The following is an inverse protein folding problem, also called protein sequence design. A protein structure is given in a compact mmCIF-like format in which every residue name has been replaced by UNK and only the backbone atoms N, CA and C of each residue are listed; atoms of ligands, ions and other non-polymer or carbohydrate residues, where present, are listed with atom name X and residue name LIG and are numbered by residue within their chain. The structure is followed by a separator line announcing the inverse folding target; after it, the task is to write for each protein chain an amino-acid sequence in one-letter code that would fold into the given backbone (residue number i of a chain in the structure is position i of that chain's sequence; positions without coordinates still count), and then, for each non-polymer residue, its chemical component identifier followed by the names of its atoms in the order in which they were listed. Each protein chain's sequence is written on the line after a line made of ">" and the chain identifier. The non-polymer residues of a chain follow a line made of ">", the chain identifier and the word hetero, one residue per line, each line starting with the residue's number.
data_IF_277282725606
#
_entry.id   IF_277282725606
#
_cell.length_a   1.000
_cell.length_b   1.000
_cell.length_c   1.000
_cell.angle_alpha   90.00
_cell.angle_beta   90.00
_cell.angle_gamma   90.00
#
_symmetry.space_group_name_H-M   'P 1'
#
loop_
_entity.id
_entity.type
_entity.pdbx_description
1 polymer ?
#
# COMPACT_ATOMS: atom_id res chain seq x y z
N UNK A 1 54.09 -47.25 65.69
CA UNK A 1 54.66 -47.74 64.62
C UNK A 1 53.93 -47.58 63.11
N UNK A 2 53.84 -46.37 62.46
CA UNK A 2 54.21 -46.35 61.32
C UNK A 2 53.31 -46.62 60.22
N UNK A 3 52.78 -45.81 58.96
CA UNK A 3 53.45 -45.46 57.73
C UNK A 3 52.86 -44.40 56.94
N UNK A 4 53.95 -43.80 56.90
CA UNK A 4 53.47 -42.74 55.81
C UNK A 4 52.96 -43.50 54.61
N UNK A 5 52.31 -42.69 54.01
CA UNK A 5 52.05 -43.20 52.17
C UNK A 5 51.49 -41.82 51.24
N UNK A 6 53.04 -41.52 50.48
CA UNK A 6 52.73 -40.24 49.67
C UNK A 6 52.12 -40.64 48.88
N UNK A 7 51.13 -40.02 48.26
CA UNK A 7 50.28 -40.14 47.16
C UNK A 7 50.38 -38.88 46.31
N UNK A 8 51.30 -38.63 45.35
CA UNK A 8 52.19 -37.79 44.52
C UNK A 8 51.01 -37.71 42.89
N UNK A 9 50.49 -36.54 43.50
CA UNK A 9 50.07 -35.66 42.25
C UNK A 9 49.90 -36.68 40.43
N UNK A 10 48.86 -36.33 40.39
CA UNK A 10 48.15 -36.38 39.11
C UNK A 10 47.19 -35.08 38.75
N UNK A 11 48.22 -34.26 38.54
CA UNK A 11 47.19 -32.79 37.92
C UNK A 11 46.26 -33.45 36.79
N UNK A 12 44.74 -33.33 36.79
CA UNK A 12 44.11 -33.52 35.96
C UNK A 12 43.18 -31.96 35.54
N UNK A 13 44.07 -31.87 34.37
CA UNK A 13 43.64 -30.74 32.69
C UNK A 13 41.83 -31.06 32.77
N UNK A 14 41.29 -30.34 33.11
CA UNK A 14 39.86 -29.97 32.98
C UNK A 14 39.40 -29.20 31.67
N UNK A 15 39.50 -29.40 30.55
CA UNK A 15 39.05 -28.66 29.12
C UNK A 15 38.03 -28.17 29.67
N UNK A 16 37.98 -27.36 29.57
CA UNK A 16 36.74 -26.34 30.31
C UNK A 16 36.15 -26.23 28.48
N UNK A 17 35.59 -26.78 28.27
CA UNK A 17 34.61 -26.92 27.05
C UNK A 17 33.60 -25.17 26.62
N UNK A 18 33.81 -24.30 26.82
CA UNK A 18 32.97 -22.95 26.67
C UNK A 18 32.39 -23.10 25.31
N UNK A 19 30.59 -23.33 25.74
CA UNK A 19 29.60 -23.44 24.51
C UNK A 19 29.78 -22.53 24.69
N UNK A 20 30.14 -21.15 23.84
CA UNK A 20 28.96 -20.05 23.26
C UNK A 20 28.43 -20.16 22.54
N UNK A 21 26.82 -20.14 23.18
CA UNK A 21 25.35 -19.90 22.88
C UNK A 21 25.26 -18.69 22.16
N UNK A 22 25.67 -18.52 20.78
CA UNK A 22 25.40 -17.36 19.91
C UNK A 22 23.74 -17.05 19.92
N UNK A 23 22.98 -16.72 20.73
CA UNK A 23 21.96 -16.43 20.30
C UNK A 23 22.05 -15.47 18.93
N UNK A 24 21.47 -16.26 17.87
CA UNK A 24 21.08 -15.57 16.66
C UNK A 24 19.76 -14.29 16.94
N UNK A 25 20.32 -13.08 17.29
CA UNK A 25 18.80 -12.31 17.57
C UNK A 25 18.21 -12.27 15.83
N UNK A 26 17.24 -13.34 15.66
CA UNK A 26 16.35 -13.01 14.41
C UNK A 26 15.89 -11.65 14.93
N UNK A 27 15.90 -10.43 14.13
CA UNK A 27 15.21 -9.23 14.10
C UNK A 27 13.87 -9.33 14.09
N UNK A 28 13.64 -10.03 14.65
CA UNK A 28 11.63 -9.83 14.29
C UNK A 28 11.25 -8.29 13.77
N UNK A 29 10.86 -8.29 12.80
CA UNK A 29 10.54 -6.98 12.16
C UNK A 29 9.12 -6.97 12.58
N UNK A 30 8.96 -6.23 13.84
CA UNK A 30 7.28 -5.74 13.83
C UNK A 30 6.63 -5.24 12.47
N UNK A 31 5.77 -5.88 12.05
CA UNK A 31 4.83 -5.56 11.16
C UNK A 31 4.20 -4.25 10.76
N UNK A 32 4.47 -3.33 10.79
CA UNK A 32 4.24 -1.76 10.28
C UNK A 32 2.44 -2.20 10.78
N UNK A 33 1.63 -1.04 11.67
CA UNK A 33 0.20 -1.07 12.20
C UNK A 33 -0.11 0.21 11.94
N UNK A 34 -1.28 0.79 11.51
CA UNK A 34 -1.92 2.12 11.49
C UNK A 34 -2.56 2.19 13.35
N UNK A 35 -2.10 3.14 14.08
CA UNK A 35 -2.36 3.37 15.32
C UNK A 35 -3.06 3.98 15.27
N UNK A 36 -3.44 5.56 14.66
CA UNK A 36 -4.61 6.11 14.67
C UNK A 36 -5.03 6.81 13.60
N UNK A 37 -6.82 7.07 13.45
CA UNK A 37 -6.97 8.09 12.12
C UNK A 37 -7.38 9.22 12.60
N UNK A 38 -6.92 10.41 12.28
CA UNK A 38 -7.64 11.86 12.43
C UNK A 38 -8.29 12.63 11.65
N UNK A 39 -9.09 13.69 11.68
CA UNK A 39 -9.63 14.35 11.04
C UNK A 39 -9.30 15.46 11.36
N UNK A 40 -8.96 16.94 10.67
CA UNK A 40 -9.15 18.25 10.71
C UNK A 40 -9.02 19.02 9.79
N UNK A 41 -9.23 20.00 10.27
CA UNK A 41 -9.38 21.56 9.12
C UNK A 41 -8.25 22.50 9.57
N UNK A 42 -7.28 22.58 8.47
CA UNK A 42 -6.10 23.13 8.23
C UNK A 42 -6.14 24.38 7.48
N UNK A 43 -6.20 25.35 8.03
CA UNK A 43 -6.22 27.09 6.63
C UNK A 43 -7.21 26.37 5.59
N UNK A 44 -8.40 26.01 6.29
CA UNK A 44 -9.36 25.70 5.18
C UNK A 44 -9.53 24.32 4.65
N UNK A 45 -8.44 23.85 4.40
CA UNK A 45 -8.32 22.29 4.00
C UNK A 45 -8.79 21.13 4.64
N UNK A 46 -9.33 20.45 4.15
CA UNK A 46 -9.50 19.21 5.15
C UNK A 46 -8.18 18.00 4.98
N UNK A 47 -7.98 17.70 6.36
CA UNK A 47 -6.39 17.05 6.45
C UNK A 47 -6.98 15.93 7.68
N UNK A 48 -6.84 14.49 6.43
CA UNK A 48 -6.98 13.30 7.63
C UNK A 48 -5.53 13.12 7.91
N UNK A 49 -4.99 12.81 9.22
CA UNK A 49 -4.02 12.11 9.52
C UNK A 49 -4.07 10.88 9.81
N UNK A 50 -3.10 9.94 9.46
CA UNK A 50 -2.80 8.38 9.66
C UNK A 50 -1.85 8.08 10.28
N UNK A 51 -1.65 7.93 11.34
CA UNK A 51 -0.33 7.32 12.41
C UNK A 51 -0.33 5.56 12.19
N UNK A 52 0.70 5.74 11.81
CA UNK A 52 1.98 4.06 12.15
C UNK A 52 2.21 4.14 12.80
N UNK A 53 2.90 2.77 13.40
CA UNK A 53 3.54 2.46 13.97
C UNK A 53 5.17 2.41 13.84
N UNK A 54 5.42 2.27 12.22
CA UNK A 54 6.66 2.64 11.44
C UNK A 54 6.68 3.50 10.49
N UNK A 55 7.67 4.11 9.97
CA UNK A 55 7.47 4.91 8.57
C UNK A 55 7.18 3.95 7.28
N UNK A 56 6.47 4.70 6.79
CA UNK A 56 6.09 4.47 5.57
C UNK A 56 7.58 4.34 4.21
N UNK A 57 7.88 3.51 3.73
CA UNK A 57 8.64 3.74 2.81
C UNK A 57 8.24 4.47 1.50
N UNK A 58 7.34 4.75 1.37
CA UNK A 58 6.96 5.31 0.13
C UNK A 58 4.92 6.21 0.34
N UNK A 59 4.55 6.61 -0.20
CA UNK A 59 2.98 7.22 -0.39
C UNK A 59 2.22 6.07 -0.75
N UNK A 60 1.56 5.45 -0.30
CA UNK A 60 0.38 4.11 -0.50
C UNK A 60 -0.25 4.48 -1.52
N UNK A 61 -0.42 3.51 -2.57
CA UNK A 61 -1.47 3.60 -3.92
C UNK A 61 -2.80 4.12 -3.16
N UNK A 62 -3.36 4.87 -4.40
CA UNK A 62 -4.79 4.98 -3.65
C UNK A 62 -5.69 5.19 -5.01
N UNK A 63 -7.22 5.53 -4.69
CA UNK A 63 -8.03 6.01 -6.08
C UNK A 63 -9.01 6.64 -5.39
N UNK A 64 -9.93 7.23 -6.08
CA UNK A 64 -10.89 8.35 -6.19
C UNK A 64 -12.37 6.83 -6.45
N UNK A 65 -12.83 6.35 -5.85
CA UNK A 65 -14.54 6.61 -6.45
C UNK A 65 -15.51 7.68 -6.25
N UNK A 66 -16.10 7.76 -7.40
CA UNK A 66 -17.32 9.04 -7.50
C UNK A 66 -18.72 8.89 -6.86
N UNK A 67 -19.12 7.59 -7.03
CA UNK A 67 -20.14 7.61 -6.30
C UNK A 67 -20.56 5.77 -6.25
N UNK A 68 -20.66 5.42 -4.56
CA UNK A 68 -20.40 6.87 -3.82
C UNK A 68 -19.39 7.19 -3.24
N UNK A 69 -19.00 8.10 -3.27
CA UNK A 69 -17.81 9.20 -3.37
C UNK A 69 -17.10 8.95 -1.95
N UNK A 70 -15.59 8.18 -2.44
CA UNK A 70 -14.72 7.48 -1.73
C UNK A 70 -13.25 7.69 -1.95
N UNK A 71 -12.41 7.81 -1.14
CA UNK A 71 -11.29 7.72 -1.38
C UNK A 71 -10.27 6.27 -0.73
N UNK A 72 -10.25 5.47 -1.50
CA UNK A 72 -9.04 4.35 -1.15
C UNK A 72 -7.86 4.16 -0.50
N UNK A 73 -7.32 3.67 0.09
CA UNK A 73 -5.65 3.74 0.09
C UNK A 73 -5.51 2.41 0.38
N UNK A 74 -4.52 2.05 -0.25
CA UNK A 74 -3.98 0.42 0.01
C UNK A 74 -2.40 0.59 0.91
N UNK A 75 -2.37 -0.23 2.08
CA UNK A 75 -1.24 -0.19 2.99
C UNK A 75 -0.88 -1.71 2.50
N UNK A 76 0.32 -2.23 2.01
CA UNK A 76 1.10 -3.29 1.89
C UNK A 76 1.78 -3.22 2.97
N UNK A 77 1.46 -4.92 3.45
CA UNK A 77 2.24 -5.59 4.71
C UNK A 77 2.02 -4.42 6.12
N UNK A 78 0.90 -3.85 5.91
CA UNK A 78 0.33 -3.24 7.06
C UNK A 78 -0.65 -3.84 7.69
N UNK A 79 -0.56 -3.82 9.10
CA UNK A 79 -1.95 -4.19 9.80
C UNK A 79 -2.39 -3.07 10.31
N UNK A 80 -3.69 -3.37 10.51
CA UNK A 80 -5.07 -2.38 11.49
C UNK A 80 -4.34 -2.58 13.19
N UNK A 81 -3.92 -1.60 13.97
CA UNK A 81 -3.86 -1.47 15.38
C UNK A 81 -5.32 -0.77 15.67
N UNK A 82 -6.40 -0.54 14.96
CA UNK A 82 -7.51 0.08 15.33
C UNK A 82 -8.33 -0.89 16.73
N UNK A 83 -9.11 0.03 17.64
CA UNK A 83 -9.99 -1.11 18.22
C UNK A 83 -10.80 -1.28 17.84
N UNK A 84 -11.27 -0.03 16.55
CA UNK A 84 -12.22 -0.74 16.08
C UNK A 84 -11.81 -0.43 13.92
N UNK A 85 -13.05 -1.54 13.41
CA UNK A 85 -12.80 -0.69 11.88
C UNK A 85 -13.35 0.46 11.56
N UNK A 86 -14.13 1.27 11.72
CA UNK A 86 -14.28 2.45 11.49
C UNK A 86 -14.34 3.75 12.89
N UNK A 87 -13.93 4.71 11.98
CA UNK A 87 -13.25 5.96 12.65
C UNK A 87 -14.09 7.39 12.43
N UNK A 88 -14.97 7.93 13.28
CA UNK A 88 -15.94 9.03 12.47
C UNK A 88 -15.14 10.08 12.85
N UNK A 89 -14.91 11.10 11.54
CA UNK A 89 -14.22 11.75 11.31
C UNK A 89 -14.56 13.07 11.18
N UNK A 90 -16.02 13.17 10.90
CA UNK A 90 -17.02 14.33 11.44
C UNK A 90 -16.85 15.73 11.03
N UNK A 91 -15.71 16.21 10.59
CA UNK A 91 -15.74 17.78 10.57
C UNK A 91 -15.57 18.63 9.43
N UNK A 92 -15.72 17.91 8.22
CA UNK A 92 -15.61 18.30 6.67
C UNK A 92 -16.52 17.25 5.49
N UNK A 93 -15.70 17.50 4.70
CA UNK A 93 -16.32 16.19 3.52
C UNK A 93 -15.90 14.80 3.71
N UNK A 94 -15.33 14.37 4.79
CA UNK A 94 -15.07 13.18 5.42
C UNK A 94 -15.52 13.08 6.42
N UNK A 95 -16.67 11.76 5.86
CA UNK A 95 -17.40 11.11 7.35
C UNK A 95 -16.72 10.13 8.07
N UNK A 96 -16.69 9.31 7.58
CA UNK A 96 -15.96 7.66 8.12
C UNK A 96 -14.53 7.28 7.68
N UNK A 97 -14.00 7.28 8.39
CA UNK A 97 -12.51 5.91 7.40
C UNK A 97 -13.20 5.00 7.97
N UNK A 98 -13.20 3.55 7.00
CA UNK A 98 -13.33 1.97 7.22
C UNK A 98 -12.03 1.39 7.14
N UNK A 99 -11.51 0.87 7.76
CA UNK A 99 -10.36 0.03 8.11
C UNK A 99 -11.17 -1.31 7.73
N UNK A 100 -10.34 -2.10 6.40
CA UNK A 100 -10.17 -3.71 5.72
C UNK A 100 -8.78 -4.22 5.87
N UNK A 101 -8.74 -4.58 6.90
CA UNK A 101 -8.02 -5.99 6.87
C UNK A 101 -7.85 -7.19 5.89
N UNK A 102 -7.14 -7.21 5.11
CA UNK A 102 -6.61 -8.45 4.01
C UNK A 102 -5.34 -8.66 4.17
N UNK A 103 -5.12 -10.76 4.23
CA UNK A 103 -3.95 -10.76 4.76
C UNK A 103 -2.56 -10.39 4.46
N UNK A 104 -2.47 -9.61 3.53
CA UNK A 104 -0.99 -9.43 2.79
C UNK A 104 -0.77 -7.52 3.08
N UNK A 105 -2.32 -7.05 3.23
CA UNK A 105 -2.28 -5.17 3.41
C UNK A 105 -3.71 -5.15 3.95
N UNK A 106 -3.84 -3.43 4.51
CA UNK A 106 -4.65 -3.03 5.31
C UNK A 106 -5.72 -1.99 3.62
N UNK A 107 -6.64 -1.55 4.16
CA UNK A 107 -6.92 -0.78 3.21
C UNK A 107 -7.82 0.43 3.74
N UNK A 108 -7.40 1.47 3.59
CA UNK A 108 -7.94 2.26 5.05
C UNK A 108 -9.50 3.56 3.30
N UNK A 109 -10.43 3.06 3.44
CA UNK A 109 -11.54 3.62 3.06
C UNK A 109 -12.23 5.22 3.86
N UNK A 110 -11.60 6.29 2.62
CA UNK A 110 -12.50 6.98 3.45
C UNK A 110 -14.13 7.24 2.71
N UNK A 111 -14.73 7.50 3.64
CA UNK A 111 -16.03 8.11 2.59
C UNK A 111 -16.39 9.38 2.85
N UNK A 112 -16.77 10.01 2.04
CA UNK A 112 -16.89 11.58 1.65
C UNK A 112 -18.79 11.72 1.34
N UNK A 113 -18.97 13.37 1.90
CA UNK A 113 -20.12 13.46 1.33
C UNK A 113 -20.11 13.59 -0.21
N UNK A 114 -18.83 14.11 -0.88
CA UNK A 114 -19.13 14.61 -2.08
C UNK A 114 -18.23 14.54 -2.50
N UNK A 115 -18.01 13.90 -3.81
CA UNK A 115 -16.50 13.42 -4.60
C UNK A 115 -15.57 14.76 -4.17
N UNK A 116 -14.58 14.50 -4.50
CA UNK A 116 -13.39 15.10 -4.23
C UNK A 116 -11.61 14.71 -4.76
N UNK A 117 -11.06 15.83 -5.07
CA UNK A 117 -9.57 15.14 -4.88
C UNK A 117 -8.62 14.92 -3.84
N UNK A 118 -8.00 14.20 -3.85
CA UNK A 118 -7.12 14.36 -2.62
C UNK A 118 -5.38 13.76 -2.90
N UNK A 119 -4.66 14.63 -1.91
CA UNK A 119 -3.29 14.50 -2.53
C UNK A 119 -2.95 13.92 -0.71
N UNK A 120 -1.94 13.00 -1.01
CA UNK A 120 -1.23 11.90 0.56
C UNK A 120 0.20 12.31 0.52
N UNK A 121 0.77 12.34 1.41
CA UNK A 121 2.26 12.99 2.33
C UNK A 121 2.42 12.34 2.92
N UNK A 122 3.55 11.34 2.86
CA UNK A 122 4.65 10.77 4.19
C UNK A 122 4.97 11.99 4.85
N UNK A 123 5.19 11.97 6.42
CA UNK A 123 6.01 12.71 6.66
C UNK A 123 6.36 11.50 8.09
N UNK A 124 7.58 10.99 8.06
CA UNK A 124 7.68 10.41 9.11
C UNK A 124 6.91 9.27 9.28
N UNK A 125 6.05 8.69 10.39
CA UNK A 125 5.60 8.01 10.77
C UNK A 125 3.65 7.82 10.67
N UNK A 126 2.99 9.46 9.88
CA UNK A 126 2.98 9.80 9.53
C UNK A 126 2.23 9.42 7.92
N UNK A 127 0.75 9.50 7.76
CA UNK A 127 0.46 9.88 6.46
C UNK A 127 -0.30 10.84 6.08
N UNK A 128 -0.19 11.75 5.84
CA UNK A 128 -1.03 13.14 6.05
C UNK A 128 -2.15 13.04 4.22
N UNK A 129 -3.42 13.03 4.39
CA UNK A 129 -4.40 12.91 3.36
C UNK A 129 -5.27 14.39 3.13
N UNK A 130 -5.19 15.06 1.85
CA UNK A 130 -5.29 16.61 1.96
C UNK A 130 -6.52 16.35 1.20
N UNK A 131 -7.89 17.02 1.56
CA UNK A 131 -8.99 16.64 0.83
C UNK A 131 -9.18 18.66 0.10
N UNK A 132 -9.34 18.42 -1.24
CA UNK A 132 -10.21 19.82 -1.84
C UNK A 132 -9.37 20.43 -3.18
N UNK A 133 -10.12 20.64 -3.62
CA UNK A 133 -9.35 21.54 -4.91
C UNK A 133 -7.84 21.26 -4.78
N UNK A 134 -7.59 20.12 -5.78
CA UNK A 134 -5.94 20.29 -5.72
C UNK A 134 -6.12 21.13 -6.59
N UNK A 135 -5.41 22.58 -6.47
CA UNK A 135 -3.98 23.49 -7.51
C UNK A 135 -3.23 22.58 -7.71
N UNK A 136 -3.47 22.80 -9.18
CA UNK A 136 -2.41 21.78 -9.49
C UNK A 136 -0.98 21.52 -9.07
N UNK A 137 -0.83 20.43 -8.20
CA UNK A 137 0.23 20.03 -7.67
C UNK A 137 0.39 18.70 -7.23
N UNK A 138 0.93 18.01 -8.35
CA UNK A 138 1.70 16.96 -8.70
C UNK A 138 1.06 15.98 -8.11
N UNK A 139 0.48 14.93 -8.17
CA UNK A 139 0.55 13.42 -7.35
C UNK A 139 1.86 13.02 -8.00
N UNK A 140 2.38 11.99 -6.85
CA UNK A 140 4.11 11.59 -6.78
C UNK A 140 2.90 10.30 -7.98
N UNK A 141 3.06 11.04 -9.37
CA UNK A 141 2.59 10.00 -10.10
C UNK A 141 3.64 9.14 -10.52
N UNK A 142 3.16 7.83 -10.10
CA UNK A 142 3.58 6.59 -11.04
C UNK A 142 3.58 7.49 -12.28
N UNK A 143 4.20 6.83 -13.43
CA UNK A 143 4.51 7.40 -14.55
C UNK A 143 3.17 7.35 -15.25
N UNK A 144 2.41 8.85 -16.19
CA UNK A 144 1.40 9.21 -16.09
C UNK A 144 1.58 7.89 -16.98
N UNK A 145 0.74 7.05 -17.42
CA UNK A 145 0.75 5.96 -18.60
C UNK A 145 0.43 6.77 -19.86
N UNK A 146 1.63 6.62 -20.32
CA UNK A 146 1.52 7.58 -22.07
C UNK A 146 0.45 7.03 -22.81
N UNK A 147 -0.17 7.37 -23.04
CA UNK A 147 -1.69 7.08 -23.56
C UNK A 147 -1.36 7.33 -25.00
N UNK A 148 -2.20 6.13 -25.78
CA UNK A 148 -1.51 6.15 -27.10
C UNK A 148 -1.75 7.17 -28.14
N UNK A 149 -2.50 8.21 -27.86
CA UNK A 149 -2.64 9.84 -28.07
C UNK A 149 -1.38 10.40 -29.04
N UNK A 150 -0.33 10.55 -27.66
CA UNK A 150 0.95 10.66 -27.55
C UNK A 150 1.97 10.20 -28.43
N UNK A 151 1.67 8.62 -28.69
CA UNK A 151 2.41 7.72 -29.79
C UNK A 151 2.12 8.04 -31.39
N UNK A 152 0.92 8.27 -31.80
CA UNK A 152 -0.07 7.82 -32.96
C UNK A 152 0.52 9.95 -33.40
N UNK A 153 1.46 9.82 -34.28
CA UNK A 153 1.61 10.86 -35.00
C UNK A 153 0.99 11.28 -36.14
N UNK A 154 0.33 9.59 -36.51
CA UNK A 154 -0.54 10.17 -38.25
C UNK A 154 -1.90 9.22 -37.29
N UNK A 155 -2.84 9.68 -38.33
CA UNK A 155 -4.45 9.00 -38.16
C UNK A 155 -4.12 7.58 -38.93
N UNK A 156 -3.87 6.84 -37.64
CA UNK A 156 -3.96 4.98 -38.28
C UNK A 156 -5.22 4.64 -37.93
N UNK A 157 -6.24 4.35 -39.63
CA UNK A 157 -7.14 3.60 -39.37
C UNK A 157 -7.17 2.46 -38.90
N UNK A 158 -7.98 1.95 -37.65
CA UNK A 158 -8.90 0.73 -37.42
C UNK A 158 -9.42 -0.14 -38.72
N UNK A 159 -9.12 -1.41 -38.23
CA UNK A 159 -9.00 -1.92 -39.95
C UNK A 159 -10.70 -2.71 -39.57
N UNK A 160 -10.88 -3.74 -38.28
CA UNK A 160 -11.97 -4.34 -37.54
C UNK A 160 -11.99 -4.13 -36.47
N UNK A 161 -12.69 -4.73 -35.52
CA UNK A 161 -13.11 -5.08 -34.64
C UNK A 161 -14.02 -6.59 -34.25
N UNK A 162 -13.74 -7.37 -34.11
CA UNK A 162 -14.66 -9.14 -34.04
C UNK A 162 -14.65 -9.43 -32.39
N UNK A 163 -15.56 -9.37 -31.86
CA UNK A 163 -16.03 -10.43 -30.68
C UNK A 163 -16.42 -12.01 -31.07
N UNK A 164 -15.66 -12.61 -30.08
CA UNK A 164 -15.89 -14.31 -29.95
C UNK A 164 -15.92 -14.68 -28.64
N UNK A 165 -16.53 -15.41 -28.46
CA UNK A 165 -16.71 -16.24 -27.56
C UNK A 165 -15.46 -16.98 -27.25
N UNK A 166 -14.55 -17.09 -25.82
CA UNK A 166 -14.13 -18.06 -25.72
C UNK A 166 -14.30 -19.25 -25.12
N UNK A 167 -13.48 -20.30 -24.32
CA UNK A 167 -14.01 -21.10 -23.86
C UNK A 167 -14.20 -20.42 -22.11
N UNK A 168 -15.10 -21.33 -21.37
CA UNK A 168 -15.24 -21.18 -20.41
C UNK A 168 -15.91 -19.57 -20.09
N UNK A 169 -16.81 -19.31 -20.76
CA UNK A 169 -17.52 -18.25 -21.07
C UNK A 169 -16.93 -16.99 -20.51
N UNK A 170 -15.93 -16.74 -21.38
CA UNK A 170 -15.11 -15.98 -21.45
C UNK A 170 -15.03 -15.09 -22.64
N UNK A 171 -15.57 -13.81 -22.79
CA UNK A 171 -15.17 -13.21 -23.88
C UNK A 171 -13.86 -12.99 -24.59
N UNK A 172 -13.55 -12.39 -25.71
CA UNK A 172 -12.60 -11.90 -26.69
C UNK A 172 -12.65 -11.11 -27.71
N UNK A 173 -12.16 -9.61 -27.46
CA UNK A 173 -11.89 -8.92 -28.44
C UNK A 173 -11.04 -9.07 -28.81
N UNK A 174 -11.52 -8.96 -30.26
CA UNK A 174 -10.38 -8.97 -31.22
C UNK A 174 -10.03 -7.87 -31.87
N UNK A 175 -9.12 -7.05 -32.01
CA UNK A 175 -9.15 -5.19 -32.75
C UNK A 175 -7.56 -5.50 -33.77
N UNK A 176 -8.40 -5.18 -35.25
CA UNK A 176 -7.60 -5.57 -36.13
C UNK A 176 -6.57 -4.43 -36.40
N UNK A 177 -5.26 -4.34 -35.77
CA UNK A 177 -4.54 -2.62 -36.32
C UNK A 177 -3.96 -2.85 -37.76
N UNK A 178 -3.79 -1.24 -38.26
CA UNK A 178 -3.49 -0.95 -39.80
C UNK A 178 -1.76 -1.28 -39.26
N UNK A 179 -0.90 -1.37 -38.15
CA UNK A 179 0.42 -1.50 -38.11
C UNK A 179 0.53 -1.49 -36.55
N UNK A 180 1.80 -2.53 -36.30
CA UNK A 180 2.10 -3.09 -35.25
C UNK A 180 3.20 -1.82 -34.21
N UNK A 181 3.02 -0.64 -35.17
CA UNK A 181 3.13 0.79 -34.32
C UNK A 181 2.54 1.69 -33.65
N UNK A 182 0.86 1.32 -33.41
CA UNK A 182 0.00 1.62 -33.15
C UNK A 182 0.08 1.59 -31.67
N UNK A 183 -0.38 2.86 -30.65
CA UNK A 183 -0.47 2.50 -29.50
C UNK A 183 -1.84 2.33 -28.89
N UNK A 184 -2.21 1.59 -28.48
CA UNK A 184 -3.46 0.79 -28.12
C UNK A 184 -3.70 1.70 -26.31
N UNK A 185 -4.69 2.33 -26.14
CA UNK A 185 -4.77 2.37 -24.57
C UNK A 185 -6.89 1.78 -23.77
N UNK A 186 -6.47 0.95 -23.30
CA UNK A 186 -7.55 0.08 -22.76
C UNK A 186 -8.45 1.06 -21.42
N UNK A 187 -9.33 0.99 -21.54
CA UNK A 187 -9.57 1.62 -19.78
C UNK A 187 -11.33 1.18 -20.21
N UNK A 188 -11.64 0.50 -18.57
CA UNK A 188 -12.66 -0.13 -17.97
C UNK A 188 -13.42 1.05 -17.43
N UNK A 189 -14.41 1.60 -17.44
CA UNK A 189 -15.18 2.45 -16.66
C UNK A 189 -16.74 2.00 -16.59
N UNK A 190 -16.93 1.49 -15.55
CA UNK A 190 -18.02 0.44 -14.81
C UNK A 190 -17.86 -0.81 -15.57
N UNK A 191 -18.48 -1.34 -15.84
CA UNK A 191 -19.09 -2.46 -16.57
C UNK A 191 -18.93 -2.39 -18.27
N UNK A 192 -18.30 -1.61 -18.48
CA UNK A 192 -17.90 -0.92 -19.69
C UNK A 192 -16.76 -1.06 -20.13
N UNK A 193 -16.06 -1.49 -21.34
CA UNK A 193 -14.84 -1.48 -21.43
C UNK A 193 -14.46 -0.02 -22.24
#
# INVERSE_FOLDING_TARGET
>A
MRKWIDYSGRALRGVAFGLTVMCAAAGAHAQAMIESITGSIQGGTEVIRIDLSEPLSSVPAGFVVQSPARVALDFPGVRSGLAQNQVELGQGNARTANVVQAADRTRVVLNLNRPTSYRAEVQGKSLFVSLGPVASASTAQAPAPVFAESRNDASLPLRDIDFRRGVENTGRVVVDLASNQVGVDIRQQGQNL
#
